data_IF_893920456127
#
_entry.id   IF_893920456127
#
_cell.length_a   1.000
_cell.length_b   1.000
_cell.length_c   1.000
_cell.angle_alpha   90.00
_cell.angle_beta   90.00
_cell.angle_gamma   90.00
#
_symmetry.space_group_name_H-M   'P 1'
#
loop_
_entity.id
_entity.type
_entity.pdbx_description
1 polymer ?
#
# COMPACT_ATOMS: atom_id res chain seq x y z
N UNK A 1 -24.11 21.13 -0.38
CA UNK A 1 -24.06 19.60 -0.83
C UNK A 1 -22.29 19.05 -0.27
N UNK A 2 -22.58 18.31 0.74
CA UNK A 2 -21.67 17.69 1.49
C UNK A 2 -20.67 16.63 1.00
N UNK A 3 -19.71 16.47 0.44
CA UNK A 3 -19.31 15.25 0.31
C UNK A 3 -18.30 14.56 1.03
N UNK A 4 -18.58 13.48 1.17
CA UNK A 4 -17.50 12.75 2.45
C UNK A 4 -16.49 12.34 1.85
N UNK A 5 -15.63 12.50 2.23
CA UNK A 5 -14.40 11.78 1.52
C UNK A 5 -13.57 11.42 2.24
N UNK A 6 -13.29 10.21 2.31
CA UNK A 6 -11.96 9.41 3.32
C UNK A 6 -10.82 9.91 3.09
N UNK A 7 -9.86 9.96 3.92
CA UNK A 7 -8.88 10.97 3.77
C UNK A 7 -7.98 9.83 3.29
N UNK A 8 -6.73 10.58 2.62
CA UNK A 8 -6.12 9.78 1.78
C UNK A 8 -4.86 9.75 2.46
N UNK A 9 -4.22 8.32 2.98
CA UNK A 9 -2.78 8.38 2.88
C UNK A 9 -2.03 7.71 2.48
N UNK A 10 -0.81 7.88 2.51
CA UNK A 10 0.34 7.23 1.43
C UNK A 10 1.01 6.09 1.95
N UNK A 11 0.39 4.70 1.75
CA UNK A 11 0.66 3.77 2.13
C UNK A 11 2.35 3.53 1.42
N UNK A 12 3.36 3.17 1.90
CA UNK A 12 4.71 3.27 1.77
C UNK A 12 5.21 1.55 1.82
N UNK A 13 5.33 0.69 0.73
CA UNK A 13 5.85 -0.47 0.79
C UNK A 13 7.45 -1.04 0.52
N UNK A 14 7.89 -1.82 0.42
CA UNK A 14 8.73 -2.68 -0.02
C UNK A 14 8.52 -3.39 -0.96
N UNK A 15 9.01 -4.17 -1.97
CA UNK A 15 8.66 -5.03 -2.64
C UNK A 15 9.32 -6.34 -2.12
N UNK A 16 8.97 -7.75 -2.01
CA UNK A 16 9.73 -8.31 -1.32
C UNK A 16 10.50 -9.59 -2.35
N UNK A 17 10.50 -9.24 -3.72
CA UNK A 17 11.16 -9.35 -4.22
C UNK A 17 12.42 -9.33 -5.13
N UNK A 18 12.22 -7.57 -5.29
CA UNK A 18 13.26 -7.08 -5.82
C UNK A 18 13.69 -6.16 -4.54
N UNK A 19 13.07 -5.44 -3.48
CA UNK A 19 13.57 -4.50 -2.61
C UNK A 19 13.23 -3.45 -2.72
N UNK A 20 12.79 -2.95 -3.87
CA UNK A 20 11.71 -1.31 -4.41
C UNK A 20 11.09 -0.82 -3.59
N UNK A 21 11.34 0.29 -3.33
CA UNK A 21 10.09 1.00 -2.40
C UNK A 21 9.00 1.70 -3.36
N UNK A 22 7.91 0.94 -3.03
CA UNK A 22 6.51 1.73 -3.51
C UNK A 22 5.66 2.82 -2.79
N UNK A 23 5.34 3.36 -3.45
CA UNK A 23 3.77 4.26 -2.82
C UNK A 23 2.66 4.34 -2.83
N UNK A 24 1.46 4.24 -2.68
CA UNK A 24 -0.16 4.37 -3.71
C UNK A 24 -0.46 4.73 -2.62
N UNK A 25 -1.24 5.91 -3.11
CA UNK A 25 -2.87 6.42 -2.06
C UNK A 25 -3.97 5.96 -1.98
N UNK A 26 -4.20 5.02 -0.47
CA UNK A 26 -5.22 4.43 -0.25
C UNK A 26 -5.93 5.34 0.62
N UNK A 27 -7.42 4.60 1.17
CA UNK A 27 -8.13 5.65 1.76
C UNK A 27 -7.20 4.95 3.12
N UNK A 28 -7.77 6.06 4.09
CA UNK A 28 -7.27 6.07 5.54
C UNK A 28 -8.11 4.84 6.33
N UNK A 29 -8.73 4.59 5.90
CA UNK A 29 -9.66 3.47 7.00
C UNK A 29 -9.39 1.89 5.99
N UNK A 30 -8.16 2.13 4.94
CA UNK A 30 -7.73 0.71 4.58
C UNK A 30 -7.45 0.14 5.06
N UNK A 31 -7.93 -1.61 5.06
CA UNK A 31 -6.98 -2.24 6.33
C UNK A 31 -6.37 -3.09 5.65
N UNK A 32 -6.83 -3.22 4.03
CA UNK A 32 -5.63 -4.24 3.19
C UNK A 32 -6.51 -3.77 1.99
N UNK A 33 -4.77 -4.01 1.00
CA UNK A 33 -5.08 -3.69 -0.55
C UNK A 33 -4.30 -4.37 -0.98
N UNK A 34 -3.98 -4.35 -2.51
CA UNK A 34 -3.45 -4.84 -3.77
C UNK A 34 -2.66 -3.78 -4.10
N UNK A 35 -1.58 -4.13 -4.31
CA UNK A 35 -0.14 -2.83 -5.39
C UNK A 35 0.50 -3.95 -6.07
N UNK A 36 0.97 -3.60 -7.41
CA UNK A 36 1.89 -3.64 -7.77
C UNK A 36 3.01 -3.55 -8.12
N UNK A 37 4.35 -3.45 -7.87
CA UNK A 37 5.47 -3.04 -7.39
C UNK A 37 5.88 -2.48 -9.19
N UNK A 38 6.63 -1.64 -8.64
CA UNK A 38 6.63 -0.75 -10.22
C UNK A 38 8.14 -1.20 -10.98
N UNK A 39 8.92 -1.44 -9.77
CA UNK A 39 10.11 -2.19 -10.79
C UNK A 39 9.90 -3.49 -11.47
N UNK A 40 9.48 -4.05 -10.65
CA UNK A 40 9.51 -6.15 -11.21
C UNK A 40 7.99 -6.21 -11.54
N UNK A 41 7.12 -5.48 -11.02
CA UNK A 41 5.55 -5.67 -11.53
C UNK A 41 4.84 -6.78 -10.90
N UNK A 42 5.73 -7.22 -9.78
CA UNK A 42 5.36 -8.26 -8.71
C UNK A 42 3.75 -7.96 -8.13
N UNK A 43 2.67 -8.50 -7.66
CA UNK A 43 1.75 -8.41 -7.04
C UNK A 43 1.81 -8.39 -5.69
N UNK A 44 1.34 -7.49 -4.61
CA UNK A 44 1.65 -7.91 -3.34
C UNK A 44 0.25 -7.76 -2.39
N UNK A 45 0.17 -8.32 -1.93
CA UNK A 45 -0.75 -7.91 -0.96
C UNK A 45 -0.06 -6.61 0.15
N UNK A 46 -1.24 -5.70 0.27
CA UNK A 46 -0.16 -4.82 1.74
C UNK A 46 -1.03 -4.42 2.40
N UNK A 47 -0.68 -4.24 3.63
CA UNK A 47 -1.44 -4.24 4.98
C UNK A 47 -0.75 -2.88 5.70
N UNK A 48 -1.59 -2.12 6.49
CA UNK A 48 -0.74 -1.10 7.50
C UNK A 48 -0.45 -1.73 8.97
N UNK A 49 0.99 -1.36 8.70
CA UNK A 49 1.71 -1.43 9.93
C UNK A 49 1.47 -0.75 10.86
N UNK A 50 1.65 -1.00 11.93
CA UNK A 50 1.63 0.50 13.33
C UNK A 50 1.74 1.76 13.02
N UNK A 51 2.95 1.32 12.26
CA UNK A 51 3.59 2.92 12.03
C UNK A 51 2.60 3.39 10.97
N UNK A 52 2.15 4.42 10.81
CA UNK A 52 0.92 5.16 9.95
C UNK A 52 1.56 5.06 8.61
N UNK A 53 2.68 5.58 7.92
CA UNK A 53 2.83 5.43 6.91
C UNK A 53 3.36 4.07 6.04
N UNK A 54 4.51 3.24 6.86
CA UNK A 54 4.70 2.34 6.70
C UNK A 54 4.19 0.80 6.45
N UNK A 55 3.66 -0.09 5.14
CA UNK A 55 2.78 -1.09 4.74
C UNK A 55 3.89 -2.14 5.18
N UNK A 56 2.95 -2.94 5.55
CA UNK A 56 3.44 -4.71 5.37
C UNK A 56 3.62 -5.43 4.17
N UNK A 57 4.18 -5.63 3.28
CA UNK A 57 3.86 -6.07 2.09
C UNK A 57 4.57 -7.86 2.01
N UNK A 58 3.31 -8.86 0.98
CA UNK A 58 3.86 -10.01 0.87
C UNK A 58 3.30 -10.17 -0.72
N UNK A 59 4.19 -11.11 -1.55
CA UNK A 59 3.98 -11.61 -2.68
C UNK A 59 2.21 -12.02 -2.82
N UNK A 60 1.75 -11.47 -3.78
CA UNK A 60 0.45 -12.40 -4.25
C UNK A 60 0.75 -13.92 -4.84
N UNK A 61 -0.02 -14.68 -4.23
CA UNK A 61 0.62 -15.98 -5.12
C UNK A 61 -0.64 -16.13 -6.33
#
# INVERSE_FOLDING_TARGET
>A
MTVMSVPAVTAEWNCTRCGSTNRKLVPADSTRTRDRCNHCRAWHIIEPDIRPVRWNARLED
#
